data_IF_465313531576
#
_entry.id   IF_465313531576
#
_cell.length_a   1.000
_cell.length_b   1.000
_cell.length_c   1.000
_cell.angle_alpha   90.00
_cell.angle_beta   90.00
_cell.angle_gamma   90.00
#
_symmetry.space_group_name_H-M   'P 1'
#
loop_
_entity.id
_entity.type
_entity.pdbx_description
1 polymer ?
#
# COMPACT_ATOMS: atom_id res chain seq x y z
N UNK A 1 -24.92 -24.56 19.12
CA UNK A 1 -24.66 -25.26 18.63
C UNK A 1 -24.07 -26.54 19.96
N UNK A 2 -23.47 -25.69 21.36
CA UNK A 2 -22.73 -26.12 22.02
C UNK A 2 -23.36 -27.63 23.42
N UNK A 3 -24.79 -27.57 23.60
CA UNK A 3 -25.23 -28.47 24.30
C UNK A 3 -25.48 -29.85 24.07
N UNK A 4 -26.10 -30.20 22.17
CA UNK A 4 -26.08 -30.87 21.94
C UNK A 4 -24.59 -31.96 21.50
N UNK A 5 -23.36 -31.66 21.43
CA UNK A 5 -22.08 -32.19 21.29
C UNK A 5 -21.62 -33.09 22.69
N UNK A 6 -22.33 -32.36 23.55
CA UNK A 6 -21.82 -32.80 24.56
C UNK A 6 -22.56 -34.15 25.59
N UNK A 7 -23.83 -34.47 24.93
CA UNK A 7 -24.74 -35.92 25.16
C UNK A 7 -24.28 -36.67 24.28
N UNK A 8 -23.99 -36.69 22.90
CA UNK A 8 -23.42 -37.56 22.01
C UNK A 8 -22.32 -38.52 22.33
N UNK A 9 -21.22 -38.05 23.20
CA UNK A 9 -20.13 -38.86 23.98
C UNK A 9 -20.02 -39.93 24.56
N UNK A 10 -21.72 -40.26 25.19
CA UNK A 10 -21.87 -41.18 26.23
C UNK A 10 -22.76 -42.51 25.63
N UNK A 11 -23.26 -42.24 24.25
CA UNK A 11 -24.13 -43.31 23.63
C UNK A 11 -23.16 -43.93 22.70
N UNK A 12 -22.05 -44.65 23.12
CA UNK A 12 -21.86 -46.03 22.28
C UNK A 12 -22.18 -47.40 22.05
N UNK A 13 -23.22 -48.09 21.17
CA UNK A 13 -23.60 -49.20 21.50
C UNK A 13 -22.32 -50.42 21.99
N UNK A 14 -22.46 -50.92 22.83
CA UNK A 14 -22.10 -52.16 23.35
C UNK A 14 -21.84 -52.94 22.16
N UNK A 15 -20.88 -54.45 22.48
CA UNK A 15 -20.36 -54.96 20.90
C UNK A 15 -21.58 -55.88 20.93
N UNK A 16 -22.57 -56.24 21.72
CA UNK A 16 -23.30 -57.04 22.19
C UNK A 16 -24.71 -56.10 21.11
N UNK A 17 -24.65 -54.87 21.46
CA UNK A 17 -26.20 -54.23 20.86
C UNK A 17 -26.11 -54.43 19.27
N UNK A 18 -24.57 -54.01 18.89
CA UNK A 18 -24.22 -53.87 17.32
C UNK A 18 -24.21 -55.42 16.72
N UNK A 19 -23.96 -56.62 17.06
CA UNK A 19 -24.19 -57.73 17.23
C UNK A 19 -25.89 -58.03 16.98
N UNK A 20 -26.39 -57.52 18.10
CA UNK A 20 -28.09 -57.79 17.51
C UNK A 20 -28.58 -56.63 16.92
N UNK A 21 -28.53 -55.50 16.53
CA UNK A 21 -28.88 -55.15 14.95
C UNK A 21 -28.22 -55.66 13.84
N UNK A 22 -26.95 -56.15 13.91
CA UNK A 22 -26.65 -56.78 12.47
C UNK A 22 -27.44 -58.06 12.09
N UNK A 23 -27.61 -58.99 13.17
CA UNK A 23 -28.47 -60.22 13.14
C UNK A 23 -29.99 -59.64 12.86
N UNK A 24 -30.46 -58.58 13.16
CA UNK A 24 -31.45 -57.88 12.94
C UNK A 24 -31.83 -57.06 11.54
N UNK A 25 -30.89 -56.47 11.12
CA UNK A 25 -30.61 -56.21 9.73
C UNK A 25 -30.43 -57.26 8.53
N UNK A 26 -29.59 -58.22 9.21
CA UNK A 26 -29.07 -59.57 7.92
C UNK A 26 -30.68 -60.06 8.03
N UNK A 27 -31.51 -60.27 8.80
CA UNK A 27 -32.66 -61.18 8.62
C UNK A 27 -33.53 -60.03 8.09
N UNK A 28 -33.47 -58.75 8.12
CA UNK A 28 -34.30 -58.16 7.09
C UNK A 28 -33.96 -57.97 5.54
N UNK A 29 -32.65 -58.23 5.25
CA UNK A 29 -32.09 -58.40 4.01
C UNK A 29 -32.28 -59.57 3.28
N UNK A 30 -32.66 -60.78 4.38
CA UNK A 30 -32.75 -62.11 3.78
C UNK A 30 -34.42 -62.22 3.78
N UNK A 31 -35.27 -61.41 4.33
CA UNK A 31 -36.49 -61.31 3.90
C UNK A 31 -37.23 -60.26 2.97
N UNK A 32 -36.11 -59.70 2.74
CA UNK A 32 -36.65 -58.32 1.28
C UNK A 32 -35.22 -58.53 0.65
N UNK A 33 -34.82 -59.99 -0.39
CA UNK A 33 -33.86 -59.32 -1.11
C UNK A 33 -34.10 -58.88 -2.44
N UNK A 34 -33.19 -58.25 -3.15
CA UNK A 34 -33.59 -56.94 -3.71
C UNK A 34 -33.09 -57.85 -4.94
N UNK A 35 -34.27 -57.67 -5.97
CA UNK A 35 -34.66 -58.17 -7.24
C UNK A 35 -32.92 -58.08 -8.14
N UNK A 36 -32.63 -59.41 -8.14
CA UNK A 36 -31.49 -59.79 -9.25
C UNK A 36 -32.16 -59.36 -10.16
N UNK A 37 -31.91 -58.23 -11.60
CA UNK A 37 -31.75 -58.64 -12.71
C UNK A 37 -30.53 -58.79 -13.42
N UNK A 38 -30.23 -59.48 -14.51
CA UNK A 38 -29.10 -60.07 -14.57
C UNK A 38 -27.98 -59.24 -15.56
N UNK A 39 -27.31 -59.06 -14.95
CA UNK A 39 -25.82 -58.35 -15.95
C UNK A 39 -26.05 -58.81 -17.29
N UNK A 40 -26.02 -57.85 -18.48
CA UNK A 40 -25.41 -57.45 -19.61
C UNK A 40 -24.38 -56.94 -19.81
N UNK A 41 -22.72 -57.61 -20.21
CA UNK A 41 -21.93 -56.75 -20.53
C UNK A 41 -21.96 -56.17 -22.13
N UNK A 42 -21.17 -55.36 -22.24
CA UNK A 42 -21.06 -53.77 -23.41
C UNK A 42 -20.88 -54.68 -24.35
N UNK A 43 -21.38 -53.82 -25.44
CA UNK A 43 -20.90 -53.52 -27.37
C UNK A 43 -21.74 -54.11 -28.03
N UNK A 44 -21.55 -54.05 -29.30
CA UNK A 44 -21.95 -52.55 -29.78
C UNK A 44 -23.20 -52.71 -30.74
N UNK A 45 -23.35 -51.75 -31.78
CA UNK A 45 -24.20 -51.81 -33.01
C UNK A 45 -25.43 -51.37 -32.97
N UNK A 46 -25.93 -49.89 -33.17
CA UNK A 46 -26.31 -49.24 -34.02
C UNK A 46 -28.35 -49.28 -33.72
N UNK A 47 -29.05 -48.34 -33.85
CA UNK A 47 -29.98 -48.28 -34.57
C UNK A 47 -30.49 -47.04 -34.77
N UNK A 48 -30.53 -45.84 -35.82
CA UNK A 48 -30.54 -44.26 -36.04
C UNK A 48 -31.85 -44.17 -36.04
N UNK A 49 -32.23 -42.69 -35.77
CA UNK A 49 -33.30 -41.71 -35.97
C UNK A 49 -34.59 -41.82 -35.16
N UNK A 50 -34.83 -40.60 -34.59
CA UNK A 50 -35.73 -40.31 -34.08
C UNK A 50 -36.18 -38.81 -33.36
N UNK A 51 -36.10 -37.81 -34.51
CA UNK A 51 -35.91 -36.42 -34.16
C UNK A 51 -37.20 -35.74 -33.45
N UNK A 52 -37.28 -35.45 -32.03
CA UNK A 52 -37.84 -34.88 -31.13
C UNK A 52 -37.22 -33.25 -31.02
N UNK A 53 -37.34 -32.34 -31.78
CA UNK A 53 -36.52 -30.71 -32.05
C UNK A 53 -37.16 -30.39 -30.93
N UNK A 54 -35.85 -29.03 -30.80
CA UNK A 54 -36.87 -28.03 -29.18
C UNK A 54 -36.01 -28.46 -28.24
N UNK A 55 -34.80 -28.72 -28.01
CA UNK A 55 -34.12 -28.07 -26.41
C UNK A 55 -32.87 -28.11 -26.82
N UNK A 56 -32.27 -26.94 -26.55
CA UNK A 56 -31.00 -26.87 -27.53
C UNK A 56 -29.75 -26.95 -26.48
N UNK A 57 -29.29 -28.47 -26.01
CA UNK A 57 -28.35 -28.69 -25.53
C UNK A 57 -26.68 -27.81 -26.43
N UNK A 58 -26.97 -27.44 -27.34
CA UNK A 58 -25.88 -27.16 -28.11
C UNK A 58 -25.86 -25.52 -27.70
N UNK A 59 -26.02 -24.99 -27.34
CA UNK A 59 -25.73 -23.89 -26.66
C UNK A 59 -24.89 -23.75 -25.26
N UNK A 60 -24.82 -24.93 -24.64
CA UNK A 60 -23.93 -25.58 -23.61
C UNK A 60 -22.19 -25.71 -23.54
N UNK A 61 -21.98 -26.28 -25.50
CA UNK A 61 -20.32 -26.74 -25.86
C UNK A 61 -20.13 -25.84 -26.66
N UNK A 62 -20.56 -24.86 -26.82
CA UNK A 62 -19.78 -23.74 -27.85
C UNK A 62 -19.68 -22.62 -26.86
N UNK A 63 -20.25 -21.95 -25.81
CA UNK A 63 -19.83 -21.39 -24.50
C UNK A 63 -18.41 -21.58 -24.54
N UNK A 64 -17.61 -22.93 -24.19
CA UNK A 64 -16.69 -23.14 -23.18
C UNK A 64 -15.41 -22.57 -24.04
N UNK A 65 -15.61 -23.10 -25.53
CA UNK A 65 -15.00 -22.68 -26.56
C UNK A 65 -14.47 -21.51 -26.34
N UNK A 66 -15.70 -20.36 -26.28
CA UNK A 66 -15.10 -18.95 -26.12
C UNK A 66 -14.83 -18.37 -25.06
N UNK A 67 -15.31 -18.68 -23.79
CA UNK A 67 -14.53 -18.84 -22.80
C UNK A 67 -13.20 -19.57 -22.78
N UNK A 68 -12.80 -20.28 -23.46
CA UNK A 68 -11.36 -21.44 -23.59
C UNK A 68 -10.53 -19.89 -24.60
N UNK A 69 -10.79 -19.54 -25.76
CA UNK A 69 -10.39 -18.81 -26.47
C UNK A 69 -10.11 -17.57 -25.41
N UNK A 70 -11.14 -16.89 -24.82
CA UNK A 70 -10.31 -15.99 -24.31
C UNK A 70 -9.59 -16.21 -23.15
N UNK A 71 -9.77 -17.21 -22.55
CA UNK A 71 -8.65 -17.20 -21.06
C UNK A 71 -7.38 -17.78 -22.02
N UNK A 72 -7.61 -18.34 -23.52
CA UNK A 72 -6.65 -18.57 -23.95
C UNK A 72 -5.80 -17.47 -24.39
N UNK A 73 -6.73 -16.72 -24.74
CA UNK A 73 -6.20 -14.84 -25.33
C UNK A 73 -5.70 -14.00 -23.95
N UNK A 74 -6.49 -14.43 -22.34
CA UNK A 74 -5.50 -13.67 -21.92
C UNK A 74 -5.00 -14.03 -21.47
N UNK A 75 -4.45 -15.90 -21.19
CA UNK A 75 -2.96 -16.92 -21.28
C UNK A 75 -2.28 -16.36 -22.29
N UNK A 76 -2.19 -15.76 -23.70
CA UNK A 76 -1.56 -15.23 -24.05
C UNK A 76 -1.47 -13.94 -24.55
N UNK A 77 -2.17 -13.18 -23.71
CA UNK A 77 -1.78 -11.33 -23.23
C UNK A 77 -0.93 -11.15 -21.85
N UNK A 78 -1.69 -11.99 -21.24
CA UNK A 78 -0.65 -12.83 -19.97
C UNK A 78 0.71 -13.69 -19.91
N UNK A 79 1.04 -13.71 -21.50
CA UNK A 79 2.13 -14.97 -21.49
C UNK A 79 3.68 -13.99 -21.70
N UNK A 80 4.22 -14.12 -19.94
CA UNK A 80 5.21 -13.48 -19.76
C UNK A 80 5.71 -11.94 -20.12
N UNK A 81 5.73 -11.93 -21.18
CA UNK A 81 6.93 -10.80 -21.75
C UNK A 81 5.75 -9.44 -21.99
N UNK A 82 4.78 -9.25 -22.32
CA UNK A 82 4.49 -8.33 -22.49
C UNK A 82 3.52 -7.55 -21.15
N UNK A 83 3.52 -8.34 -20.51
CA UNK A 83 3.14 -7.90 -18.90
C UNK A 83 4.29 -7.32 -18.55
N UNK A 84 5.39 -8.19 -18.67
CA UNK A 84 6.78 -8.23 -17.85
C UNK A 84 7.33 -6.52 -18.66
N UNK A 85 7.14 -6.78 -20.04
CA UNK A 85 7.63 -5.36 -20.31
C UNK A 85 6.75 -4.12 -20.33
N UNK A 86 5.38 -4.36 -19.67
CA UNK A 86 4.62 -3.22 -19.40
C UNK A 86 5.14 -2.58 -17.77
N UNK A 87 5.76 -3.65 -17.10
CA UNK A 87 6.05 -3.14 -15.71
C UNK A 87 6.81 -1.50 -15.46
N UNK A 88 7.77 -1.74 -16.57
CA UNK A 88 8.97 -0.71 -17.01
C UNK A 88 8.34 0.34 -17.55
N UNK A 89 7.12 0.15 -18.60
CA UNK A 89 6.78 1.24 -19.20
C UNK A 89 6.67 2.69 -18.67
N UNK A 90 6.74 4.07 -18.92
CA UNK A 90 6.40 5.29 -18.61
C UNK A 90 5.65 5.99 -19.05
N UNK A 91 5.02 6.81 -18.56
CA UNK A 91 3.60 7.67 -19.56
C UNK A 91 4.15 7.86 -20.63
N UNK A 92 3.22 7.60 -21.90
CA UNK A 92 3.59 8.31 -23.14
C UNK A 92 4.54 6.80 -23.99
N UNK A 93 4.29 5.83 -23.40
CA UNK A 93 4.66 4.35 -23.85
C UNK A 93 3.94 3.88 -24.06
N UNK A 94 3.70 2.93 -25.47
CA UNK A 94 2.93 2.33 -25.92
C UNK A 94 2.46 1.23 -25.38
N UNK A 95 2.73 0.75 -23.84
CA UNK A 95 2.41 -0.33 -22.71
C UNK A 95 1.93 0.19 -21.84
N UNK A 96 2.24 1.67 -21.68
CA UNK A 96 1.48 2.22 -20.36
C UNK A 96 -0.06 1.93 -19.95
N UNK A 97 -0.56 1.85 -20.97
CA UNK A 97 -2.29 1.50 -20.93
C UNK A 97 -2.00 0.32 -20.10
N UNK A 98 -1.51 -0.84 -20.28
CA UNK A 98 -1.82 -2.14 -19.88
C UNK A 98 -1.01 -1.98 -18.75
N UNK A 99 0.09 -1.52 -17.98
CA UNK A 99 0.65 -0.95 -17.03
C UNK A 99 -0.70 -0.74 -15.87
N UNK A 100 -1.05 0.27 -16.20
CA UNK A 100 -1.90 0.93 -14.99
C UNK A 100 -3.42 -0.18 -15.04
N UNK A 101 -3.82 -0.23 -16.56
CA UNK A 101 -5.34 -0.65 -16.61
C UNK A 101 -6.09 -2.28 -16.53
N UNK A 102 -4.43 -2.88 -16.21
CA UNK A 102 -4.53 -4.29 -16.39
C UNK A 102 -3.54 -5.06 -15.52
N UNK A 103 -1.87 -4.65 -15.34
CA UNK A 103 -1.36 -5.24 -14.47
C UNK A 103 -1.52 -4.65 -13.18
N UNK A 104 -1.92 -3.57 -13.03
CA UNK A 104 -1.81 -3.01 -11.31
C UNK A 104 -3.35 -3.53 -11.00
N UNK A 105 -4.67 -3.03 -12.22
CA UNK A 105 -5.40 -3.56 -11.18
C UNK A 105 -6.25 -5.10 -11.10
N UNK A 106 -4.81 -6.20 -11.66
CA UNK A 106 -5.31 -7.61 -11.74
C UNK A 106 -4.41 -7.39 -10.39
N UNK A 107 -3.57 -6.97 -10.03
CA UNK A 107 -2.78 -7.34 -8.83
C UNK A 107 -3.51 -6.36 -7.43
N UNK A 108 -4.46 -5.68 -7.60
CA UNK A 108 -5.12 -4.74 -6.49
C UNK A 108 -6.54 -5.88 -6.22
N UNK A 109 -7.14 -6.36 -7.35
CA UNK A 109 -8.22 -6.96 -7.63
C UNK A 109 -7.90 -8.45 -6.58
N UNK A 110 -6.50 -8.80 -6.53
CA UNK A 110 -6.22 -10.27 -5.68
C UNK A 110 -5.37 -9.65 -4.27
N UNK A 111 -5.45 -8.32 -3.89
CA UNK A 111 -4.79 -7.67 -2.63
C UNK A 111 -6.22 -7.90 -1.76
N UNK A 112 -6.60 -8.84 -0.75
CA UNK A 112 -7.66 -9.01 -0.07
C UNK A 112 -7.70 -7.99 1.31
N UNK A 113 -6.24 -8.48 1.76
CA UNK A 113 -6.54 -7.72 3.27
C UNK A 113 -6.47 -6.05 3.35
N UNK A 114 -6.86 -5.21 3.89
CA UNK A 114 -7.16 -4.03 4.43
C UNK A 114 -5.82 -3.67 4.18
N UNK A 115 -4.95 -3.89 5.17
CA UNK A 115 -3.51 -3.67 5.31
C UNK A 115 -2.67 -3.65 3.98
N UNK A 116 -2.93 -4.86 3.61
CA UNK A 116 -2.03 -5.06 2.50
C UNK A 116 -2.87 -3.98 1.23
N UNK A 117 -3.88 -3.94 0.90
CA UNK A 117 -4.57 -2.72 0.22
C UNK A 117 -3.93 -1.06 0.63
N UNK A 118 -3.45 -0.80 1.32
CA UNK A 118 -2.92 0.29 1.99
C UNK A 118 -1.86 0.19 1.57
N UNK A 119 -0.69 -0.99 1.76
CA UNK A 119 0.64 -1.16 1.00
C UNK A 119 0.75 -1.28 -0.64
N UNK A 120 -0.67 -1.68 -1.19
CA UNK A 120 -0.63 -1.78 -2.67
C UNK A 120 -0.86 -0.51 -3.37
N UNK A 121 -1.87 0.73 -2.35
CA UNK A 121 -1.83 2.13 -2.71
C UNK A 121 -0.88 2.47 -2.83
N UNK A 122 -0.41 2.55 -1.24
CA UNK A 122 1.52 3.43 -0.72
C UNK A 122 2.10 2.70 -1.88
N UNK A 123 2.62 1.69 -2.67
CA UNK A 123 3.25 1.11 -3.59
C UNK A 123 2.75 1.64 -5.05
N UNK A 124 1.94 2.18 -5.48
CA UNK A 124 1.27 2.99 -6.81
C UNK A 124 1.79 4.50 -6.28
N UNK A 125 1.62 4.68 -5.46
CA UNK A 125 1.63 6.03 -4.60
C UNK A 125 3.20 6.68 -5.48
N UNK A 126 4.10 5.74 -4.95
CA UNK A 126 5.88 5.36 -4.63
C UNK A 126 6.15 5.15 -6.35
N UNK A 127 5.07 4.38 -7.19
CA UNK A 127 5.66 4.09 -8.37
C UNK A 127 5.20 5.41 -9.26
N UNK A 128 4.03 6.67 -9.14
CA UNK A 128 3.55 7.52 -9.82
C UNK A 128 4.86 8.88 -9.51
N UNK A 129 5.35 8.57 -8.36
CA UNK A 129 6.55 9.53 -8.25
C UNK A 129 7.87 9.52 -8.88
N UNK A 130 8.05 8.15 -8.57
CA UNK A 130 9.17 7.64 -9.20
C UNK A 130 9.40 8.15 -10.80
N UNK A 131 8.15 7.51 -11.58
CA UNK A 131 8.01 7.64 -13.05
C UNK A 131 7.62 9.00 -13.15
N UNK A 132 7.63 10.19 -12.46
CA UNK A 132 7.50 11.38 -12.58
C UNK A 132 9.17 11.38 -12.48
N UNK A 133 9.75 11.40 -11.71
CA UNK A 133 11.45 11.75 -11.50
C UNK A 133 12.02 11.02 -12.11
N UNK A 134 11.63 10.33 -12.97
CA UNK A 134 12.46 9.52 -14.01
C UNK A 134 12.43 10.45 -15.65
N UNK A 135 11.07 10.50 -15.38
CA UNK A 135 10.87 11.97 -16.39
C UNK A 135 11.29 12.80 -16.58
N UNK A 136 11.34 13.69 -15.30
CA UNK A 136 12.60 14.60 -15.18
C UNK A 136 13.63 14.48 -15.29
N UNK A 137 14.26 13.44 -14.82
CA UNK A 137 15.77 13.62 -15.00
C UNK A 137 16.49 12.82 -16.89
N UNK A 138 15.19 12.34 -17.42
CA UNK A 138 15.07 12.33 -18.62
C UNK A 138 14.56 13.54 -19.55
N UNK A 139 14.43 14.37 -18.85
CA UNK A 139 13.90 15.76 -19.75
C UNK A 139 12.56 15.55 -20.76
N UNK A 140 11.67 14.96 -20.54
CA UNK A 140 10.80 14.19 -21.15
C UNK A 140 9.19 14.51 -20.37
N UNK A 141 9.53 15.69 -19.13
CA UNK A 141 8.43 15.74 -18.07
C UNK A 141 7.46 16.78 -18.86
N UNK A 142 6.29 16.66 -19.93
CA UNK A 142 5.32 17.43 -20.11
C UNK A 142 4.24 17.83 -18.95
N UNK A 143 3.68 18.89 -19.43
CA UNK A 143 3.14 19.36 -18.72
C UNK A 143 1.37 18.56 -18.31
N UNK A 144 1.01 18.52 -19.55
CA UNK A 144 0.03 17.27 -19.16
C UNK A 144 0.27 15.89 -18.12
N UNK A 145 1.67 15.06 -18.82
CA UNK A 145 2.17 14.19 -18.57
C UNK A 145 1.89 14.17 -16.44
N UNK A 146 2.89 15.22 -16.24
CA UNK A 146 3.04 16.12 -15.13
C UNK A 146 1.67 15.76 -14.33
N UNK A 147 0.64 16.74 -14.70
CA UNK A 147 -0.62 16.32 -14.52
C UNK A 147 -1.48 15.39 -14.02
N UNK A 148 -1.46 14.55 -14.75
CA UNK A 148 -2.26 13.32 -14.72
C UNK A 148 -1.11 12.08 -13.83
N UNK A 149 -0.16 12.23 -13.69
CA UNK A 149 0.82 11.74 -12.52
C UNK A 149 0.54 12.17 -11.30
N UNK A 150 0.39 13.31 -10.91
CA UNK A 150 -0.07 14.42 -9.76
C UNK A 150 -1.13 13.89 -9.40
N UNK A 151 -2.53 13.83 -10.33
CA UNK A 151 -3.66 13.28 -9.59
C UNK A 151 -4.12 11.68 -9.77
N UNK A 152 -3.07 11.08 -10.53
CA UNK A 152 -2.73 9.38 -10.32
C UNK A 152 -1.92 9.61 -9.30
N UNK A 153 -0.70 10.10 -8.15
CA UNK A 153 -0.66 10.01 -7.39
C UNK A 153 -1.13 10.43 -5.99
N UNK A 154 -2.04 11.41 -6.11
CA UNK A 154 -3.34 12.16 -5.29
C UNK A 154 -3.87 11.10 -4.57
N UNK A 155 -4.56 10.67 -5.95
CA UNK A 155 -5.57 9.35 -5.97
C UNK A 155 -5.25 7.93 -4.93
N UNK A 156 -3.76 7.62 -5.35
CA UNK A 156 -3.04 6.61 -4.23
C UNK A 156 -3.08 7.10 -2.67
N UNK A 157 -2.35 8.05 -2.97
CA UNK A 157 -2.75 8.65 -1.17
C UNK A 157 -3.80 8.74 -0.61
N UNK A 158 -4.91 9.55 -1.09
CA UNK A 158 -6.37 9.16 -0.68
C UNK A 158 -6.87 7.93 -0.45
N UNK A 159 -6.71 7.06 -1.37
CA UNK A 159 -7.27 5.81 -0.71
C UNK A 159 -6.44 5.03 0.05
N UNK A 160 -5.19 5.29 0.35
CA UNK A 160 -3.90 4.59 1.75
C UNK A 160 -4.81 5.19 2.73
N UNK A 161 -4.93 6.73 2.40
CA UNK A 161 -5.32 7.02 4.08
C UNK A 161 -6.67 6.61 4.62
N UNK A 162 -7.44 6.71 3.22
CA UNK A 162 -9.21 5.89 3.48
C UNK A 162 -9.12 4.63 3.97
N UNK A 163 -8.34 3.82 3.92
CA UNK A 163 -8.10 2.29 4.19
C UNK A 163 -7.46 2.17 5.38
N UNK A 164 -6.39 3.66 5.96
CA UNK A 164 -5.93 3.45 7.08
C UNK A 164 -7.14 3.47 7.93
N UNK A 165 -7.95 4.79 7.87
CA UNK A 165 -8.95 4.97 8.48
C UNK A 165 -9.76 3.65 9.13
N UNK A 166 -9.83 3.29 7.89
CA UNK A 166 -10.76 1.66 7.65
C UNK A 166 -9.86 0.78 8.87
N UNK A 167 -8.73 0.45 8.80
CA UNK A 167 -7.60 -0.44 9.94
C UNK A 167 -8.15 0.08 11.44
N UNK A 168 -7.92 1.19 11.51
CA UNK A 168 -8.09 1.90 13.38
C UNK A 168 -9.87 1.87 13.04
N UNK A 169 -10.87 1.99 12.50
CA UNK A 169 -12.44 1.28 12.80
C UNK A 169 -12.83 0.51 13.30
N UNK A 170 -12.02 -0.53 12.40
CA UNK A 170 -11.66 -2.07 12.59
C UNK A 170 -10.73 -2.29 14.04
N UNK A 171 -10.44 -1.47 14.96
CA UNK A 171 -9.42 -1.25 15.97
C UNK A 171 -8.13 -1.71 15.90
N UNK A 172 -7.70 -1.97 14.56
CA UNK A 172 -6.16 -2.40 14.51
C UNK A 172 -5.21 -0.91 14.27
N UNK A 173 -5.09 0.31 15.49
CA UNK A 173 -4.33 0.90 15.57
C UNK A 173 -3.43 1.18 14.98
N UNK A 174 -2.25 0.13 15.53
CA UNK A 174 -0.95 -0.44 15.71
C UNK A 174 -0.97 -0.31 13.40
N UNK A 175 -1.55 -1.16 12.75
CA UNK A 175 -1.37 -1.52 11.75
C UNK A 175 -1.27 0.12 11.21
N UNK A 176 -2.24 0.72 11.54
CA UNK A 176 -2.87 1.94 10.90
C UNK A 176 -1.69 3.17 11.28
N UNK A 177 -1.26 3.23 12.48
CA UNK A 177 0.37 3.83 12.61
C UNK A 177 1.56 3.32 11.83
N UNK A 178 1.96 2.04 12.08
CA UNK A 178 2.87 1.86 11.03
C UNK A 178 2.66 1.97 9.52
N UNK A 179 1.65 2.21 8.79
CA UNK A 179 1.11 2.26 7.52
C UNK A 179 1.22 3.90 6.91
N UNK A 180 0.68 4.47 8.23
CA UNK A 180 0.92 5.68 8.51
C UNK A 180 2.82 6.11 8.62
N UNK A 181 3.70 5.90 9.13
CA UNK A 181 5.13 5.82 9.38
C UNK A 181 5.85 5.63 7.97
N UNK A 182 4.95 4.78 7.14
CA UNK A 182 5.62 4.56 5.90
C UNK A 182 4.83 5.50 4.87
N UNK A 183 3.70 6.00 5.00
CA UNK A 183 3.58 7.21 3.88
C UNK A 183 4.12 8.25 4.18
N UNK A 184 4.45 8.74 5.49
CA UNK A 184 5.10 9.65 6.01
C UNK A 184 6.86 9.51 5.65
N UNK A 185 7.54 8.49 5.41
CA UNK A 185 8.47 8.25 4.92
C UNK A 185 8.90 8.24 3.29
N UNK A 186 7.41 8.08 3.04
CA UNK A 186 7.42 8.05 1.29
C UNK A 186 7.46 9.84 0.82
N UNK A 187 6.37 10.04 1.23
CA UNK A 187 6.58 11.70 1.31
C UNK A 187 7.48 12.81 1.32
N UNK A 188 8.26 12.53 2.41
CA UNK A 188 9.78 12.91 2.57
C UNK A 188 10.66 12.62 2.02
N UNK A 189 10.57 11.62 1.79
CA UNK A 189 11.65 11.26 0.54
C UNK A 189 11.21 11.91 -1.10
N UNK A 190 10.10 11.59 -1.06
CA UNK A 190 9.80 12.14 -2.52
C UNK A 190 9.75 13.70 -2.52
N UNK A 191 9.07 14.31 -1.94
CA UNK A 191 9.43 15.88 -1.71
C UNK A 191 11.02 16.17 -1.96
N UNK A 192 12.14 15.35 -1.39
CA UNK A 192 13.35 15.45 -1.35
C UNK A 192 13.82 15.61 -2.90
N UNK A 193 13.46 14.33 -3.30
CA UNK A 193 13.83 14.03 -4.48
C UNK A 193 13.66 15.31 -5.64
N UNK A 194 11.81 15.67 -5.23
CA UNK A 194 11.29 16.73 -6.45
C UNK A 194 12.21 17.97 -5.97
N UNK A 195 12.84 18.59 -4.93
CA UNK A 195 13.22 19.49 -4.36
C UNK A 195 15.08 19.67 -4.71
N UNK A 196 15.06 18.71 -4.92
CA UNK A 196 16.86 18.31 -6.01
C UNK A 196 16.78 18.38 -6.62
N UNK A 197 15.78 17.90 -7.84
CA UNK A 197 15.29 18.17 -9.00
C UNK A 197 15.27 19.55 -9.51
N UNK A 198 14.43 20.06 -8.66
CA UNK A 198 14.21 21.94 -8.80
C UNK A 198 15.27 22.42 -8.88
N UNK A 199 16.16 22.46 -7.98
CA UNK A 199 17.31 22.95 -7.47
C UNK A 199 18.47 22.55 -9.03
N UNK A 200 17.91 21.08 -9.07
CA UNK A 200 19.38 21.15 -10.48
C UNK A 200 18.38 21.92 -11.47
N UNK A 201 17.69 22.13 -11.32
CA UNK A 201 17.15 22.80 -13.18
C UNK A 201 17.18 24.21 -12.73
N UNK A 202 17.28 24.73 -11.90
CA UNK A 202 17.25 26.38 -11.77
C UNK A 202 18.78 26.76 -11.37
N UNK A 203 19.71 26.01 -10.96
CA UNK A 203 21.09 25.79 -11.25
C UNK A 203 21.50 25.83 -13.18
N UNK A 204 21.37 25.19 -13.88
CA UNK A 204 21.24 25.40 -15.31
C UNK A 204 21.11 26.68 -15.82
N UNK A 205 20.18 27.58 -14.73
CA UNK A 205 19.51 28.89 -15.33
C UNK A 205 20.48 29.88 -15.18
N UNK A 206 21.33 29.54 -13.99
CA UNK A 206 22.10 30.55 -13.07
C UNK A 206 23.29 31.30 -13.51
N UNK A 207 23.59 30.20 -15.13
CA UNK A 207 25.28 30.19 -15.47
C UNK A 207 24.72 30.95 -16.80
N UNK A 208 23.40 31.93 -17.32
CA UNK A 208 23.46 32.28 -18.23
C UNK A 208 22.26 33.71 -17.72
N UNK A 209 22.35 34.12 -16.97
CA UNK A 209 21.93 35.46 -16.91
C UNK A 209 22.48 35.98 -14.93
N UNK A 210 23.04 37.35 -15.40
CA UNK A 210 23.20 37.99 -14.57
C UNK A 210 22.25 38.61 -14.33
N UNK A 211 21.23 39.03 -12.70
CA UNK A 211 20.50 39.78 -12.34
C UNK A 211 19.24 39.86 -13.02
N UNK A 212 18.11 39.39 -12.48
CA UNK A 212 17.20 40.50 -11.79
C UNK A 212 16.16 40.09 -10.74
N UNK A 213 15.73 40.19 -9.67
CA UNK A 213 14.95 40.26 -8.42
C UNK A 213 13.82 40.54 -8.78
N UNK A 214 12.57 39.65 -8.59
CA UNK A 214 11.59 39.86 -8.89
C UNK A 214 10.61 41.23 -9.30
N UNK A 215 9.95 40.72 -9.65
CA UNK A 215 8.45 41.81 -9.79
C UNK A 215 7.39 41.19 -11.13
N UNK A 216 6.08 41.08 -10.97
CA UNK A 216 4.90 40.89 -12.00
C UNK A 216 4.87 42.64 -12.74
N UNK A 217 4.79 42.52 -13.48
CA UNK A 217 4.05 43.42 -14.56
C UNK A 217 4.27 43.17 -15.77
N UNK A 218 3.29 42.73 -16.77
CA UNK A 218 2.21 42.99 -17.77
C UNK A 218 3.30 44.02 -18.75
N UNK A 219 3.66 43.70 -20.19
CA UNK A 219 3.75 43.89 -21.64
C UNK A 219 4.87 44.84 -21.93
N UNK A 220 5.55 44.22 -22.58
CA UNK A 220 5.75 44.80 -24.34
C UNK A 220 6.96 44.26 -25.11
N UNK A 221 6.08 44.01 -26.14
CA UNK A 221 7.10 43.41 -27.80
C UNK A 221 8.65 43.83 -27.47
N UNK A 222 9.15 42.92 -27.72
CA UNK A 222 10.23 43.02 -28.94
C UNK A 222 10.99 41.59 -29.58
N UNK A 223 11.07 41.62 -30.49
CA UNK A 223 11.31 40.20 -31.39
C UNK A 223 12.85 39.97 -30.94
N UNK A 224 13.44 38.87 -30.42
CA UNK A 224 14.73 38.24 -31.19
C UNK A 224 14.84 36.90 -30.81
N UNK A 225 15.45 36.15 -31.71
CA UNK A 225 16.05 34.66 -31.84
C UNK A 225 17.01 34.12 -30.64
N UNK A 226 16.43 33.97 -29.95
CA UNK A 226 16.91 32.64 -28.70
C UNK A 226 16.30 32.15 -27.60
N UNK A 227 15.08 31.55 -27.84
CA UNK A 227 14.14 31.24 -26.83
C UNK A 227 13.55 30.01 -26.76
N UNK A 228 14.45 28.90 -27.53
CA UNK A 228 13.63 27.20 -27.03
C UNK A 228 13.89 26.76 -25.34
N UNK A 229 15.72 26.58 -25.14
CA UNK A 229 15.92 26.31 -24.39
C UNK A 229 15.74 26.98 -22.75
N UNK A 230 14.87 28.86 -23.04
CA UNK A 230 14.77 28.89 -21.59
C UNK A 230 12.69 28.85 -21.59
N UNK A 231 12.42 28.93 -22.46
CA UNK A 231 10.45 27.89 -22.47
C UNK A 231 11.08 26.62 -22.16
N UNK A 232 11.74 25.78 -22.42
CA UNK A 232 12.00 24.08 -22.07
C UNK A 232 12.02 23.95 -20.65
N UNK A 233 12.94 24.94 -19.75
CA UNK A 233 13.36 24.90 -18.60
C UNK A 233 12.23 25.66 -17.72
N UNK A 234 11.80 26.63 -18.08
CA UNK A 234 10.28 27.06 -17.06
C UNK A 234 9.47 25.95 -16.91
N UNK A 235 8.99 25.58 -18.43
CA UNK A 235 8.09 24.57 -18.23
C UNK A 235 8.61 23.00 -17.50
N UNK A 236 9.74 22.59 -17.43
CA UNK A 236 10.12 21.88 -16.32
C UNK A 236 9.83 21.83 -14.87
N UNK A 237 10.60 23.59 -14.66
CA UNK A 237 10.02 24.20 -13.14
C UNK A 237 8.75 23.61 -12.89
N UNK A 238 7.65 24.17 -13.51
CA UNK A 238 6.57 23.95 -13.59
C UNK A 238 6.23 22.75 -13.12
N UNK A 239 6.46 21.67 -14.19
CA UNK A 239 5.96 20.68 -14.15
C UNK A 239 6.36 19.72 -12.79
N UNK A 240 7.83 19.96 -12.30
CA UNK A 240 8.03 19.51 -10.90
C UNK A 240 7.38 20.46 -9.77
N UNK A 241 7.10 21.81 -9.85
CA UNK A 241 6.49 22.35 -8.98
C UNK A 241 4.87 21.80 -8.59
N UNK A 242 3.93 21.79 -9.95
CA UNK A 242 2.71 20.76 -10.09
C UNK A 242 3.13 19.46 -8.93
N UNK A 243 4.19 18.64 -8.52
CA UNK A 243 4.28 17.53 -8.07
C UNK A 243 4.66 18.00 -6.41
N UNK A 244 5.13 18.75 -6.43
CA UNK A 244 5.96 19.31 -5.15
C UNK A 244 4.37 19.62 -4.45
N UNK A 245 4.06 20.63 -4.97
CA UNK A 245 2.49 21.01 -4.19
C UNK A 245 1.40 19.51 -3.76
N UNK A 246 1.45 18.52 -4.65
CA UNK A 246 0.63 17.47 -4.19
C UNK A 246 1.32 17.10 -3.26
N UNK A 247 2.43 16.73 -3.15
CA UNK A 247 3.15 16.22 -1.67
C UNK A 247 3.00 17.61 -0.63
N UNK A 248 3.47 18.48 -0.47
CA UNK A 248 3.68 19.27 0.63
C UNK A 248 2.02 19.34 1.40
N UNK A 249 1.11 19.42 0.84
CA UNK A 249 -0.43 19.49 1.22
C UNK A 249 -0.46 18.05 2.04
N UNK A 250 0.15 16.54 1.16
CA UNK A 250 -0.13 15.56 2.05
C UNK A 250 1.02 15.37 3.33
N UNK A 251 1.87 16.63 3.72
CA UNK A 251 2.90 15.63 4.66
C UNK A 251 2.81 16.50 5.75
N UNK A 252 1.90 17.57 5.89
CA UNK A 252 1.36 18.50 7.34
C UNK A 252 0.52 17.57 7.87
N UNK A 253 -0.55 16.43 6.94
CA UNK A 253 -1.38 15.85 7.56
C UNK A 253 -0.90 14.63 8.19
N UNK A 254 -0.33 14.19 7.67
CA UNK A 254 0.14 13.06 8.15
C UNK A 254 1.04 12.75 9.82
N UNK A 255 1.48 14.35 9.98
CA UNK A 255 2.24 14.26 11.53
C UNK A 255 1.16 14.47 12.83
N UNK A 256 0.00 15.27 12.16
CA UNK A 256 -1.26 15.56 12.66
C UNK A 256 -1.57 13.68 13.33
N UNK A 257 -1.99 13.22 12.52
CA UNK A 257 -2.05 11.92 11.79
C UNK A 257 -1.59 11.03 12.91
N UNK A 258 -0.27 11.50 13.45
CA UNK A 258 0.59 10.52 14.22
C UNK A 258 -0.01 10.99 15.78
N UNK A 259 0.00 12.12 15.95
CA UNK A 259 -0.48 12.64 17.69
C UNK A 259 -1.56 11.86 17.94
N UNK A 260 -2.56 12.13 16.52
CA UNK A 260 -3.94 11.53 17.41
C UNK A 260 -4.04 10.27 17.85
N UNK A 261 -3.62 9.47 16.58
CA UNK A 261 -3.39 7.87 16.95
C UNK A 261 -2.85 7.68 18.30
N UNK A 262 -1.94 8.43 18.69
CA UNK A 262 -0.78 8.74 20.27
C UNK A 262 -2.14 9.00 21.54
N UNK A 263 -3.06 10.05 21.44
CA UNK A 263 -4.29 10.51 21.98
C UNK A 263 -5.26 9.38 22.23
N UNK A 264 -5.62 8.44 20.87
CA UNK A 264 -6.35 7.36 21.20
C UNK A 264 -6.06 6.30 21.38
N UNK A 265 -4.61 6.10 21.92
CA UNK A 265 -3.94 4.96 22.39
C UNK A 265 -4.46 4.94 23.78
N UNK A 266 -4.19 6.20 24.47
CA UNK A 266 -3.99 6.93 25.44
C UNK A 266 -5.95 6.93 26.44
N UNK A 267 -7.01 6.52 25.31
CA UNK A 267 -8.28 6.20 25.27
C UNK A 267 -8.68 4.72 25.99
N UNK A 268 -7.76 3.85 25.81
CA UNK A 268 -7.51 2.16 25.97
C UNK A 268 -7.59 2.39 26.93
N UNK A 269 -8.05 0.92 27.68
CA UNK A 269 -7.40 0.45 29.03
C UNK A 269 -5.45 0.47 28.54
N UNK A 270 -5.41 0.03 30.09
CA UNK A 270 -3.80 -0.57 30.10
C UNK A 270 -3.37 -1.72 30.14
N UNK A 271 -3.91 -2.80 29.71
CA UNK A 271 -3.68 -4.14 28.88
C UNK A 271 -3.53 -3.98 27.77
N UNK A 272 -5.00 -3.30 26.95
CA UNK A 272 -4.37 -3.08 25.54
C UNK A 272 -3.87 -1.54 25.10
N UNK A 273 -2.90 -0.98 25.89
CA UNK A 273 -2.40 0.01 25.49
C UNK A 273 -0.77 -1.07 26.00
N UNK A 274 -0.72 -2.02 26.87
CA UNK A 274 0.24 -2.78 26.33
C UNK A 274 0.58 -3.27 25.38
N UNK A 275 -0.59 -4.31 25.09
CA UNK A 275 -0.70 -4.91 23.78
C UNK A 275 -0.28 -4.42 22.49
N UNK A 276 -1.21 -3.33 22.58
CA UNK A 276 -0.65 -2.44 21.13
C UNK A 276 0.83 -1.82 20.97
N UNK A 277 1.48 -1.78 22.53
CA UNK A 277 2.75 -1.46 22.49
C UNK A 277 4.09 -2.77 22.39
N UNK A 278 3.25 -3.90 22.77
CA UNK A 278 4.32 -4.55 22.86
C UNK A 278 3.95 -5.04 20.93
N UNK A 279 3.30 -5.19 20.22
CA UNK A 279 3.24 -5.43 18.65
C UNK A 279 3.83 -3.91 17.86
N UNK A 280 3.51 -2.91 18.49
CA UNK A 280 4.80 -1.83 17.86
C UNK A 280 6.32 -1.69 18.07
N UNK A 281 6.71 -2.54 19.27
CA UNK A 281 8.22 -2.56 19.65
C UNK A 281 7.95 -3.58 18.69
N UNK A 282 7.56 -5.12 18.67
CA UNK A 282 8.03 -5.88 17.74
C UNK A 282 8.29 -5.73 16.05
N UNK A 283 7.46 -5.01 15.65
CA UNK A 283 7.40 -4.36 14.62
C UNK A 283 8.40 -3.88 14.05
N UNK A 284 9.04 -2.78 15.36
CA UNK A 284 9.89 -2.18 15.12
C UNK A 284 11.27 -2.09 15.21
N UNK A 285 11.38 -3.48 15.91
CA UNK A 285 12.55 -4.75 16.01
C UNK A 285 12.57 -5.47 14.72
N UNK A 286 11.54 -5.37 14.41
CA UNK A 286 11.68 -6.14 13.20
C UNK A 286 12.24 -5.17 12.02
N UNK A 287 11.70 -4.01 11.84
CA UNK A 287 12.27 -3.08 10.81
C UNK A 287 13.69 -2.71 10.88
N UNK A 288 14.53 -3.00 11.95
CA UNK A 288 15.51 -2.92 12.45
C UNK A 288 16.56 -3.65 11.81
N UNK A 289 16.15 -5.23 12.34
CA UNK A 289 17.02 -6.32 11.47
C UNK A 289 16.94 -6.13 10.22
N UNK A 290 16.02 -6.00 9.45
CA UNK A 290 15.49 -6.09 7.64
C UNK A 290 16.21 -4.77 7.45
N UNK A 291 16.21 -3.57 8.12
CA UNK A 291 17.01 -2.66 7.44
C UNK A 291 18.34 -2.93 7.56
N UNK A 292 18.89 -2.94 8.63
CA UNK A 292 20.55 -3.45 9.36
C UNK A 292 20.69 -4.75 8.00
N UNK A 293 19.90 -6.06 7.73
CA UNK A 293 20.17 -6.62 6.22
C UNK A 293 20.43 -5.91 4.96
N UNK A 294 19.78 -4.60 4.72
CA UNK A 294 19.79 -3.76 3.16
C UNK A 294 20.82 -2.94 3.28
N UNK A 295 21.07 -2.77 4.04
CA UNK A 295 22.63 -1.57 4.52
C UNK A 295 23.47 -2.83 4.25
N UNK A 296 23.69 -3.71 5.07
CA UNK A 296 24.95 -4.62 4.28
C UNK A 296 24.83 -4.37 2.69
N UNK A 297 23.69 -5.53 2.59
CA UNK A 297 23.08 -6.31 1.16
C UNK A 297 23.87 -4.37 0.38
N UNK A 298 23.41 -3.89 0.20
CA UNK A 298 23.61 -2.29 -0.60
C UNK A 298 25.51 -2.23 -0.39
N UNK A 299 25.97 -2.36 0.85
CA UNK A 299 27.15 -1.83 1.34
C UNK A 299 28.38 -2.76 -0.33
N UNK A 300 27.70 -4.21 -0.27
CA UNK A 300 28.80 -5.67 -0.83
C UNK A 300 28.76 -4.87 -2.22
N UNK A 301 27.00 -4.06 -3.13
CA UNK A 301 27.41 -3.70 -4.31
C UNK A 301 27.95 -2.96 -4.77
N UNK A 302 27.24 -1.95 -3.75
CA UNK A 302 27.54 -0.14 -3.92
C UNK A 302 28.50 0.87 -3.16
N UNK A 303 28.91 0.31 -2.58
CA UNK A 303 30.01 0.67 -1.19
C UNK A 303 28.96 1.59 -0.36
N UNK A 304 29.66 1.75 0.99
CA UNK A 304 29.07 2.42 2.20
C UNK A 304 28.99 3.87 2.31
N UNK A 305 27.22 3.85 2.41
CA UNK A 305 26.74 4.92 2.52
C UNK A 305 27.01 5.91 4.03
N UNK A 306 27.07 6.74 3.97
CA UNK A 306 27.65 7.18 5.53
C UNK A 306 26.30 7.60 6.36
N UNK A 307 25.94 8.51 5.32
CA UNK A 307 24.25 9.33 5.92
C UNK A 307 23.51 8.21 6.16
N UNK A 308 23.39 7.01 5.11
CA UNK A 308 22.14 6.13 5.63
C UNK A 308 22.66 5.20 7.03
N UNK A 309 23.97 4.79 7.52
CA UNK A 309 24.06 4.77 8.76
C UNK A 309 23.94 5.12 9.60
N UNK A 310 24.08 6.49 9.49
CA UNK A 310 23.77 7.71 10.68
C UNK A 310 22.25 8.10 10.74
N UNK A 311 21.84 7.88 9.80
CA UNK A 311 19.98 7.64 9.65
C UNK A 311 19.50 6.46 10.45
N UNK A 312 20.51 5.08 10.11
CA UNK A 312 20.01 4.37 10.72
C UNK A 312 20.11 4.01 12.52
N UNK A 313 21.30 4.76 12.61
CA UNK A 313 21.94 4.63 14.10
C UNK A 313 20.22 5.71 15.05
N UNK A 314 20.30 6.85 14.29
CA UNK A 314 19.63 7.91 14.89
C UNK A 314 18.38 7.19 14.84
N UNK A 315 17.65 6.28 14.47
CA UNK A 315 16.71 5.45 14.94
C UNK A 315 16.80 4.31 15.38
N UNK A 316 17.77 3.73 15.76
CA UNK A 316 18.01 2.76 16.96
C UNK A 316 17.94 3.49 18.25
N UNK A 317 18.69 4.66 18.46
CA UNK A 317 18.30 5.64 19.41
C UNK A 317 17.08 6.57 20.18
N UNK A 318 16.51 6.65 18.86
CA UNK A 318 14.95 6.90 19.42
C UNK A 318 14.40 5.44 19.49
N UNK A 319 14.38 4.36 19.04
CA UNK A 319 13.91 3.31 19.48
C UNK A 319 14.66 2.68 21.06
N UNK A 320 15.68 3.06 21.48
CA UNK A 320 16.39 3.33 22.81
C UNK A 320 15.51 3.76 23.69
N UNK A 321 15.22 5.50 23.35
CA UNK A 321 14.47 6.51 24.52
C UNK A 321 12.38 5.75 24.57
N UNK A 322 12.25 5.21 22.96
CA UNK A 322 10.57 4.91 23.38
C UNK A 322 10.76 3.40 24.22
N UNK A 323 12.24 2.52 24.26
CA UNK A 323 12.14 1.18 25.23
C UNK A 323 12.10 1.63 26.57
N UNK A 324 13.12 3.11 26.80
CA UNK A 324 13.29 4.31 28.33
C UNK A 324 11.16 4.29 28.68
N UNK A 325 10.89 5.26 27.78
CA UNK A 325 9.28 5.41 28.13
C UNK A 325 8.45 4.63 28.55
N UNK A 326 8.77 3.32 28.00
CA UNK A 326 7.16 2.38 27.98
C UNK A 326 7.97 1.50 29.17
N UNK A 327 9.17 1.36 29.77
CA UNK A 327 9.36 1.33 31.27
C UNK A 327 8.97 1.88 31.96
N UNK A 328 8.77 3.07 31.63
CA UNK A 328 7.97 4.23 32.49
C UNK A 328 6.14 4.84 32.54
N UNK A 329 5.68 3.61 31.45
CA UNK A 329 4.39 3.86 31.05
C UNK A 329 4.04 4.78 30.82
N UNK A 330 4.69 5.59 30.41
CA UNK A 330 4.67 6.81 29.62
C UNK A 330 4.29 6.39 28.06
N UNK A 331 2.67 5.90 27.45
CA UNK A 331 2.09 4.87 26.47
C UNK A 331 2.24 5.76 25.38
N UNK A 332 1.83 6.70 25.15
CA UNK A 332 1.67 7.86 24.44
C UNK A 332 3.13 8.10 23.97
N UNK A 333 4.16 8.60 24.60
CA UNK A 333 5.71 8.97 24.42
C UNK A 333 5.98 7.99 23.41
N UNK A 334 6.20 6.90 24.22
CA UNK A 334 6.42 5.57 23.69
C UNK A 334 6.16 4.92 22.34
N UNK A 335 4.49 5.18 22.04
CA UNK A 335 4.26 4.92 21.08
C UNK A 335 4.66 5.90 19.95
N UNK A 336 4.83 7.23 20.42
CA UNK A 336 4.60 8.31 19.24
C UNK A 336 6.19 7.86 19.01
N UNK A 337 7.48 7.90 19.45
CA UNK A 337 8.72 7.01 19.41
C UNK A 337 9.23 5.91 18.82
N UNK A 338 8.47 5.11 18.77
CA UNK A 338 8.34 3.58 18.16
C UNK A 338 8.22 4.14 16.50
N UNK A 339 7.02 5.03 16.64
CA UNK A 339 6.68 5.11 15.20
C UNK A 339 7.40 5.81 14.64
N UNK A 340 7.88 7.23 14.99
CA UNK A 340 9.28 7.76 14.29
C UNK A 340 10.10 6.99 14.06
N UNK A 341 11.07 6.31 14.57
CA UNK A 341 11.75 4.99 14.82
C UNK A 341 11.42 4.43 13.63
N UNK A 342 10.54 4.20 13.23
CA UNK A 342 9.65 2.92 11.74
C UNK A 342 9.97 4.51 11.02
N UNK A 343 9.39 5.05 10.84
CA UNK A 343 9.61 6.42 9.85
C UNK A 343 10.80 6.62 9.14
N UNK A 344 11.99 6.71 10.47
CA UNK A 344 13.32 6.88 10.30
C UNK A 344 13.99 5.23 9.35
N UNK A 345 13.48 4.33 10.06
CA UNK A 345 13.88 3.30 8.94
C UNK A 345 13.56 3.19 7.78
N UNK A 346 12.24 3.42 7.79
CA UNK A 346 11.54 3.33 6.13
C UNK A 346 12.17 4.67 5.00
N UNK A 347 12.56 5.57 5.70
CA UNK A 347 13.50 6.65 5.32
C UNK A 347 14.77 5.77 4.52
N UNK A 348 15.25 5.47 5.27
CA UNK A 348 16.86 4.77 5.61
C UNK A 348 17.00 3.84 3.70
N UNK A 349 15.83 2.70 3.81
CA UNK A 349 15.25 1.79 2.94
C UNK A 349 14.61 2.62 1.88
N UNK A 350 14.03 3.70 1.39
CA UNK A 350 13.49 4.19 0.17
C UNK A 350 14.68 5.27 -0.33
N UNK A 351 15.63 5.46 0.34
CA UNK A 351 16.60 5.95 0.23
C UNK A 351 17.73 5.10 -0.72
N UNK A 352 18.02 4.12 0.15
CA UNK A 352 18.84 3.26 -0.87
C UNK A 352 18.50 2.65 -1.99
N UNK A 353 16.85 2.28 -2.60
CA UNK A 353 16.11 1.97 -3.21
C UNK A 353 16.48 3.06 -4.17
N UNK A 354 15.93 3.94 -4.06
CA UNK A 354 15.81 5.39 -5.11
C UNK A 354 16.99 5.80 -5.55
N UNK A 355 18.42 5.82 -4.80
CA UNK A 355 19.48 6.48 -4.86
C UNK A 355 20.65 4.98 -6.11
N UNK A 356 19.87 3.83 -5.73
CA UNK A 356 20.31 2.61 -6.90
C UNK A 356 19.52 2.63 -8.16
N UNK A 357 18.29 3.04 -7.76
CA UNK A 357 17.62 3.28 -8.94
C UNK A 357 17.58 4.62 -10.07
N UNK A 358 17.59 5.95 -9.47
CA UNK A 358 17.70 7.11 -9.76
C UNK A 358 19.07 7.50 -10.18
N UNK A 359 19.95 7.17 -9.47
CA UNK A 359 21.11 7.95 -9.31
C UNK A 359 21.55 9.14 -8.70
N UNK A 360 20.56 9.69 -8.02
CA UNK A 360 20.16 10.96 -7.37
C UNK A 360 21.21 10.75 -6.39
N UNK A 361 22.26 11.51 -5.92
CA UNK A 361 22.55 11.61 -4.33
C UNK A 361 22.09 12.66 -3.42
N UNK A 362 21.03 12.05 -2.85
CA UNK A 362 19.85 12.40 -1.74
C UNK A 362 20.75 12.39 -0.68
N UNK A 363 20.48 13.65 0.24
CA UNK A 363 20.77 13.56 1.30
C UNK A 363 19.61 13.00 2.36
N UNK A 364 20.17 12.50 3.98
CA UNK A 364 18.56 11.69 4.63
C UNK A 364 19.03 12.82 5.90
N UNK A 365 18.16 13.16 6.20
CA UNK A 365 18.07 14.41 6.84
C UNK A 365 17.98 13.93 8.49
N UNK A 366 18.68 13.23 9.57
CA UNK A 366 18.56 12.80 10.54
C UNK A 366 17.73 13.74 11.58
N UNK A 367 17.72 15.11 11.58
CA UNK A 367 17.39 16.02 12.83
C UNK A 367 15.66 16.80 11.80
N UNK A 368 15.19 16.96 11.46
CA UNK A 368 14.09 17.10 10.68
C UNK A 368 12.77 17.96 11.32
N UNK A 369 12.75 17.16 12.55
CA UNK A 369 11.86 17.05 13.61
C UNK A 369 12.07 17.66 15.57
N UNK A 370 12.79 18.44 15.41
CA UNK A 370 13.07 18.92 16.48
C UNK A 370 13.67 20.72 16.80
N UNK A 371 12.64 20.90 16.17
CA UNK A 371 12.07 22.49 15.98
C UNK A 371 10.54 22.47 16.08
N UNK A 372 10.09 21.72 17.10
CA UNK A 372 8.83 22.13 17.24
C UNK A 372 8.75 22.64 18.89
N UNK A 373 9.45 23.51 19.36
CA UNK A 373 9.17 24.44 20.38
C UNK A 373 8.43 25.06 20.27
N UNK A 374 7.05 24.73 20.32
CA UNK A 374 5.85 25.52 20.48
C UNK A 374 5.54 25.43 21.71
N UNK A 375 5.63 26.28 22.97
CA UNK A 375 5.03 26.26 23.84
C UNK A 375 3.90 26.17 24.09
N UNK A 376 3.48 24.71 24.65
CA UNK A 376 2.61 24.61 25.04
C UNK A 376 1.85 25.05 26.45
N UNK A 377 1.91 26.92 26.37
CA UNK A 377 1.16 27.70 26.97
C UNK A 377 -0.21 27.59 27.52
N UNK A 378 -0.83 26.14 27.99
CA UNK A 378 -2.30 26.27 28.03
C UNK A 378 -3.01 27.05 29.10
N UNK A 379 -3.34 28.22 28.15
CA UNK A 379 -4.67 29.32 28.54
C UNK A 379 -5.69 28.63 29.01
N UNK A 380 -6.19 28.29 29.68
CA UNK A 380 -7.58 28.45 29.70
C UNK A 380 -8.29 29.93 29.39
N UNK A 381 -9.16 30.24 28.01
CA UNK A 381 -10.27 30.93 28.22
C UNK A 381 -11.53 30.06 27.46
N UNK A 382 -12.08 29.61 29.21
CA UNK A 382 -13.64 29.73 28.62
C UNK A 382 -13.84 31.04 27.58
N UNK A 383 -14.52 30.38 26.90
CA UNK A 383 -15.97 31.44 26.23
C UNK A 383 -17.01 31.19 26.02
N UNK A 384 -17.64 32.37 26.82
CA UNK A 384 -19.30 31.64 27.64
C UNK A 384 -20.08 32.06 26.13
N UNK A 385 -21.37 31.14 26.56
CA UNK A 385 -22.23 31.92 25.49
C UNK A 385 -22.75 32.97 25.03
N UNK A 386 -22.97 32.96 23.63
CA UNK A 386 -23.96 33.92 22.91
C UNK A 386 -25.24 32.55 22.30
N UNK A 387 -26.51 33.21 22.75
CA UNK A 387 -27.65 32.62 22.52
C UNK A 387 -28.17 33.59 21.24
N UNK A 388 -28.34 32.90 20.05
CA UNK A 388 -29.32 33.50 19.29
C UNK A 388 -30.60 32.56 18.76
N UNK A 389 -31.86 33.26 19.05
CA UNK A 389 -32.74 32.05 19.35
C UNK A 389 -33.27 32.31 17.63
N UNK A 390 -33.91 31.77 17.30
CA UNK A 390 -35.35 31.56 16.31
C UNK A 390 -35.72 31.44 15.01
N UNK A 391 -36.35 30.37 14.34
CA UNK A 391 -37.41 30.38 13.50
C UNK A 391 -37.52 28.81 12.90
N UNK A 392 -38.41 28.49 13.66
CA UNK A 392 -39.80 27.45 13.14
C UNK A 392 -39.73 26.97 11.91
N UNK A 393 -39.33 25.85 11.71
CA UNK A 393 -40.83 25.02 10.75
C UNK A 393 -40.83 23.48 11.29
N UNK A 394 -41.98 23.42 12.56
CA UNK A 394 -42.52 21.97 12.45
C UNK A 394 -43.34 21.70 11.53
N UNK A 395 -42.76 20.26 10.83
CA UNK A 395 -43.92 19.54 11.09
C UNK A 395 -43.60 17.52 11.55
N UNK A 396 -44.34 17.38 12.03
CA UNK A 396 -44.31 16.05 12.97
C UNK A 396 -44.90 15.12 11.60
N UNK A 397 -44.66 14.01 11.91
CA UNK A 397 -45.08 12.61 12.00
C UNK A 397 -44.48 11.51 12.77
N UNK A 398 -45.01 11.28 14.04
CA UNK A 398 -44.96 10.51 14.64
C UNK A 398 -45.36 8.79 13.37
N UNK A 399 -44.04 7.51 13.97
CA UNK A 399 -44.72 6.29 14.58
C UNK A 399 -43.38 6.18 15.11
N UNK A 400 -44.05 5.43 16.27
CA UNK A 400 -42.50 4.69 17.20
C UNK A 400 -43.21 3.24 16.95
N UNK A 401 -42.15 2.79 16.97
CA UNK A 401 -42.15 1.39 18.16
C UNK A 401 -40.92 0.96 18.65
N UNK A 402 -40.81 0.99 19.47
CA UNK A 402 -39.96 0.33 20.85
C UNK A 402 -39.82 -1.23 20.41
N UNK A 403 -38.17 -1.47 20.41
CA UNK A 403 -37.63 -3.06 20.98
C UNK A 403 -36.25 -2.83 21.08
N UNK A 404 -35.88 -2.26 21.97
CA UNK A 404 -35.64 -3.35 23.38
C UNK A 404 -34.24 -4.69 23.33
N UNK A 405 -33.21 -3.92 24.16
CA UNK A 405 -31.39 -5.03 23.80
C UNK A 405 -31.56 -6.10 24.22
N UNK A 406 -30.84 -6.59 23.24
CA UNK A 406 -29.71 -7.70 23.85
C UNK A 406 -28.34 -7.86 23.57
N UNK A 407 -27.30 -7.29 24.84
CA UNK A 407 -26.16 -7.63 24.63
C UNK A 407 -25.70 -9.21 24.61
N UNK A 408 -25.08 -8.91 23.69
CA UNK A 408 -24.42 -10.77 23.53
C UNK A 408 -22.59 -10.08 23.36
N UNK A 409 -21.86 -9.89 24.89
CA UNK A 409 -20.82 -10.66 24.71
C UNK A 409 -20.27 -12.14 24.23
N UNK A 410 -19.43 -12.35 23.10
CA UNK A 410 -19.39 -13.59 22.86
C UNK A 410 -17.51 -13.30 22.82
N UNK A 411 -16.91 -13.77 23.92
CA UNK A 411 -15.78 -14.23 24.48
C UNK A 411 -15.76 -15.09 23.95
N UNK A 412 -14.66 -15.23 22.13
CA UNK A 412 -14.10 -16.74 21.89
C UNK A 412 -12.33 -16.62 22.07
N UNK A 413 -11.64 -16.94 23.03
CA UNK A 413 -10.23 -16.73 22.67
C UNK A 413 -10.00 -17.74 22.33
N UNK A 414 -8.75 -17.60 21.45
CA UNK A 414 -7.69 -18.59 21.47
C UNK A 414 -7.43 -19.40 20.30
N UNK A 415 -7.22 -19.43 19.07
CA UNK A 415 -6.40 -20.09 18.07
C UNK A 415 -4.97 -19.93 17.91
N UNK A 416 -3.77 -19.96 18.12
CA UNK A 416 -2.77 -19.14 17.56
C UNK A 416 -2.36 -19.18 16.43
N UNK A 417 -2.55 -18.33 15.48
CA UNK A 417 -2.27 -18.63 14.59
C UNK A 417 -0.80 -17.48 14.33
N UNK A 418 0.79 -17.99 14.78
CA UNK A 418 1.78 -17.50 14.37
C UNK A 418 1.10 -16.79 12.80
N UNK A 419 1.06 -15.27 12.99
CA UNK A 419 1.34 -15.28 11.68
C UNK A 419 2.84 -14.69 11.28
N UNK A 420 3.60 -15.77 10.26
CA UNK A 420 4.70 -15.34 10.03
C UNK A 420 4.60 -14.57 8.71
N UNK A 421 4.53 -13.72 9.32
CA UNK A 421 4.81 -12.36 8.26
C UNK A 421 6.48 -12.70 7.37
N UNK A 422 6.05 -13.54 6.13
CA UNK A 422 7.26 -13.58 4.92
C UNK A 422 6.77 -12.09 4.67
N UNK A 423 7.33 -10.85 4.85
CA UNK A 423 7.31 -9.90 4.30
C UNK A 423 8.06 -10.70 2.79
N UNK A 424 7.25 -10.33 1.73
CA UNK A 424 7.20 -10.93 0.62
C UNK A 424 8.99 -10.34 0.40
N UNK A 425 9.92 -10.47 -0.08
CA UNK A 425 11.87 -10.53 0.05
C UNK A 425 11.83 -10.11 -2.00
N UNK A 426 10.06 -9.95 -2.57
CA UNK A 426 10.50 -10.33 -3.85
C UNK A 426 10.53 -8.57 -4.65
N UNK A 427 11.21 -7.61 -3.31
CA UNK A 427 11.75 -6.59 -3.81
C UNK A 427 13.14 -6.19 -3.28
N UNK A 428 14.07 -7.41 -3.78
CA UNK A 428 15.51 -8.36 -3.31
C UNK A 428 16.12 -7.36 -4.23
N UNK A 429 16.61 -6.29 -4.32
CA UNK A 429 17.58 -5.79 -5.43
C UNK A 429 17.08 -6.34 -7.21
N UNK A 430 15.93 -6.20 -7.72
CA UNK A 430 15.64 -6.55 -8.95
C UNK A 430 16.42 -5.40 -9.92
N UNK A 431 17.51 -5.03 -9.72
CA UNK A 431 18.55 -4.10 -10.79
C UNK A 431 19.16 -5.31 -11.01
N UNK A 432 18.47 -5.51 -12.63
CA UNK A 432 18.62 -6.34 -12.92
C UNK A 432 19.18 -5.84 -14.13
N UNK A 433 20.52 -6.24 -15.20
CA UNK A 433 21.04 -5.72 -16.58
C UNK A 433 20.63 -4.48 -17.35
N UNK A 434 20.92 -3.31 -16.63
CA UNK A 434 21.34 -2.26 -18.13
C UNK A 434 22.67 -1.88 -18.52
N UNK A 435 23.55 -3.53 -18.67
CA UNK A 435 24.45 -3.27 -19.62
C UNK A 435 23.99 -3.79 -20.83
N UNK A 436 23.17 -2.52 -21.90
CA UNK A 436 24.11 -2.58 -23.16
C UNK A 436 24.01 -1.21 -23.81
N UNK A 437 24.57 -0.15 -24.33
CA UNK A 437 24.30 0.52 -25.29
C UNK A 437 24.17 1.97 -25.25
N UNK A 438 25.19 2.60 -24.82
CA UNK A 438 25.99 4.10 -25.47
C UNK A 438 26.92 4.09 -25.10
N UNK A 439 27.74 3.71 -25.72
CA UNK A 439 28.97 4.17 -25.80
C UNK A 439 28.72 5.49 -26.74
N UNK A 440 28.90 6.71 -26.10
CA UNK A 440 28.63 7.94 -26.66
C UNK A 440 30.50 8.48 -26.76
N UNK A 441 31.22 8.42 -27.62
CA UNK A 441 32.43 8.82 -27.39
C UNK A 441 32.22 10.41 -27.25
N UNK A 442 33.01 10.84 -26.07
CA UNK A 442 33.52 12.78 -26.41
C UNK A 442 35.43 12.32 -25.80
N UNK A 443 36.20 12.45 -26.94
CA UNK A 443 37.47 12.64 -26.60
C UNK A 443 37.52 13.93 -26.51
N UNK A 444 38.30 13.84 -25.02
CA UNK A 444 38.95 14.99 -24.86
C UNK A 444 40.13 14.85 -25.42
N UNK A 445 40.48 15.71 -25.98
CA UNK A 445 41.76 16.48 -26.48
C UNK A 445 42.61 16.91 -25.38
N UNK A 446 43.75 16.10 -25.34
CA UNK A 446 45.05 17.32 -24.09
C UNK A 446 45.62 17.37 -25.01
N UNK A 447 45.60 18.69 -25.20
CA UNK A 447 47.09 18.97 -26.28
C UNK A 447 48.18 19.93 -25.28
N UNK A 448 48.87 19.46 -25.73
CA UNK A 448 50.15 19.82 -24.92
C UNK A 448 50.93 20.13 -22.71
#
# INVERSE_FOLDING_TARGET
>A
MKKLHKQLNHVRLTKQESADMRGEMLSYMKEHPAAVSPVRKSDPIRHSMGIGKHFPIRLLVTHNRMFAGILLAIVAALSGGTVFAAQGALPGDMLYPIKVNVNEEVRGAFTLNTEAKVAWETTLAERRSHEAATLVTEGTLDEDVAADLSARLATHLDKAESLMAELEAKGNLEAAANAQSRLEALLNVQQRIFQSLEDDATADTEDNTTTSTTTTTTSTDTDDEDDDTNDDNRKNVSSITHILDALEHKADVQERVRADYADKLEEKDEDDRARTLAQTKQVTETKIATTEKILLAFEEKNGARTEAHTAFNAAVKVKQEADQKLLAKEYGDAFELYHKAQTMLDRVHLFLRTSAAIGIDLQIDTDRDDDGDDDRNRSDEKREDVNDEDTDDEQNADDADEKEDEEKNDDDTDEDDALNIEIETDALLDIDDKETRSESKSRVNIGL
#
